data_IF_384991633972
#
_entry.id   IF_384991633972
#
_cell.length_a   1.000
_cell.length_b   1.000
_cell.length_c   1.000
_cell.angle_alpha   90.00
_cell.angle_beta   90.00
_cell.angle_gamma   90.00
#
_symmetry.space_group_name_H-M   'P 1'
#
loop_
_entity.id
_entity.type
_entity.pdbx_description
1 polymer ?
#
# COMPACT_ATOMS: atom_id res chain seq x y z
N UNK A 1 -3.90 2.90 -40.60
CA UNK A 1 -4.28 3.60 -38.79
C UNK A 1 -3.59 2.38 -38.15
N UNK A 2 -2.54 2.90 -37.25
CA UNK A 2 -1.99 2.22 -36.35
C UNK A 2 -2.19 2.40 -35.26
N UNK A 3 -3.13 1.34 -34.53
CA UNK A 3 -3.48 1.24 -33.15
C UNK A 3 -2.48 0.63 -32.33
N UNK A 4 -1.99 2.06 -31.55
CA UNK A 4 -0.62 1.57 -30.48
C UNK A 4 -0.81 0.45 -29.70
N UNK A 5 -0.52 -0.70 -29.73
CA UNK A 5 -0.47 -2.31 -28.66
C UNK A 5 -0.15 -1.04 -27.55
N UNK A 6 -1.05 -1.67 -26.71
CA UNK A 6 -0.91 -1.89 -25.11
C UNK A 6 -0.04 -2.25 -24.95
N UNK A 7 0.96 -0.99 -24.22
CA UNK A 7 2.85 -0.80 -23.95
C UNK A 7 2.99 -2.03 -23.18
N UNK A 8 3.73 -3.31 -23.75
CA UNK A 8 3.89 -4.62 -22.64
C UNK A 8 5.33 -4.16 -21.67
N UNK A 9 4.23 -4.02 -20.28
CA UNK A 9 4.98 -3.50 -19.58
C UNK A 9 6.14 -4.45 -19.57
N UNK A 10 7.70 -4.14 -19.14
CA UNK A 10 8.77 -5.06 -19.23
C UNK A 10 8.53 -6.00 -18.10
N UNK A 11 8.83 -7.33 -18.75
CA UNK A 11 9.42 -8.34 -17.62
C UNK A 11 10.47 -8.26 -16.89
N UNK A 12 10.42 -7.68 -15.82
CA UNK A 12 11.67 -7.64 -14.81
C UNK A 12 11.09 -9.11 -14.72
N UNK A 13 12.17 -9.54 -15.36
CA UNK A 13 12.50 -11.16 -14.48
C UNK A 13 13.52 -11.01 -13.16
N UNK A 14 11.71 -11.41 -12.26
CA UNK A 14 11.80 -11.68 -10.47
C UNK A 14 13.41 -12.62 -10.64
N UNK A 15 14.62 -12.26 -9.98
CA UNK A 15 15.29 -13.07 -9.36
C UNK A 15 15.05 -14.20 -8.62
N UNK A 16 15.04 -15.47 -9.75
CA UNK A 16 14.77 -17.10 -9.41
C UNK A 16 14.77 -17.61 -8.11
N UNK A 17 14.91 -17.01 -6.78
CA UNK A 17 14.33 -17.91 -5.17
C UNK A 17 13.95 -17.02 -4.17
N UNK A 18 12.57 -16.23 -4.48
CA UNK A 18 11.81 -15.47 -3.66
C UNK A 18 10.43 -15.98 -4.16
N UNK A 19 9.59 -17.04 -3.97
CA UNK A 19 8.58 -17.69 -4.29
C UNK A 19 7.92 -17.46 -3.49
N UNK A 20 6.79 -16.51 -3.23
CA UNK A 20 5.70 -16.53 -2.54
C UNK A 20 6.27 -15.82 -0.96
N UNK A 21 6.45 -14.39 -1.16
CA UNK A 21 6.08 -13.32 -0.05
C UNK A 21 4.77 -13.69 0.72
N UNK A 22 4.91 -13.82 1.69
CA UNK A 22 3.45 -14.12 2.81
C UNK A 22 3.23 -12.95 2.96
N UNK A 23 2.11 -12.07 2.44
CA UNK A 23 1.71 -11.12 2.18
C UNK A 23 0.65 -11.01 3.47
N UNK A 24 0.39 -11.73 3.81
CA UNK A 24 -0.69 -11.81 4.96
C UNK A 24 0.01 -11.89 6.04
N UNK A 25 1.21 -12.73 6.26
CA UNK A 25 2.29 -12.43 7.36
C UNK A 25 3.17 -11.24 7.40
N UNK A 26 3.38 -10.74 6.38
CA UNK A 26 4.30 -9.31 6.05
C UNK A 26 2.80 -7.93 6.35
N UNK A 27 1.61 -8.13 6.49
CA UNK A 27 0.99 -7.48 6.24
C UNK A 27 0.57 -7.42 7.92
N UNK A 28 0.32 -8.17 8.77
CA UNK A 28 0.25 -9.02 10.20
C UNK A 28 1.08 -8.07 10.69
N UNK A 29 2.27 -8.59 10.37
CA UNK A 29 3.86 -7.92 11.02
C UNK A 29 3.80 -6.47 10.93
N UNK A 30 3.24 -5.75 9.72
CA UNK A 30 3.87 -4.10 9.59
C UNK A 30 2.36 -3.59 10.45
N UNK A 31 1.34 -4.76 10.87
CA UNK A 31 -0.11 -3.88 11.85
C UNK A 31 0.56 -4.32 13.40
N UNK A 32 1.83 -4.89 13.59
CA UNK A 32 2.02 -5.46 14.59
C UNK A 32 3.01 -4.62 15.71
N UNK A 33 3.33 -4.65 16.72
CA UNK A 33 3.78 -3.26 17.61
C UNK A 33 5.31 -2.92 16.95
N UNK A 34 5.77 -3.77 16.63
CA UNK A 34 7.33 -3.47 15.31
C UNK A 34 7.29 -3.01 13.95
N UNK A 35 5.62 -2.82 14.01
CA UNK A 35 5.35 -2.80 12.12
C UNK A 35 5.07 -1.24 11.94
N UNK A 36 4.48 -0.43 11.03
CA UNK A 36 4.97 0.58 10.28
C UNK A 36 3.86 1.46 11.29
N UNK A 37 3.77 2.83 11.29
CA UNK A 37 3.84 3.60 12.53
C UNK A 37 1.96 4.03 11.59
N UNK A 38 1.10 2.96 11.69
CA UNK A 38 -0.41 3.06 11.59
C UNK A 38 -0.81 3.99 12.78
N UNK A 39 -1.23 5.28 12.72
CA UNK A 39 -2.09 5.92 13.10
C UNK A 39 -3.30 6.88 12.49
N UNK A 40 -4.27 6.74 13.41
CA UNK A 40 -5.27 8.03 13.28
C UNK A 40 -4.19 9.14 12.69
N UNK A 41 -4.66 10.00 11.61
CA UNK A 41 -4.20 11.37 11.83
C UNK A 41 -5.77 12.01 10.61
N UNK A 42 -5.27 13.44 10.68
CA UNK A 42 -6.37 14.12 10.19
C UNK A 42 -5.81 15.20 9.28
N UNK A 43 -6.02 14.94 8.47
CA UNK A 43 -5.47 15.59 7.09
C UNK A 43 -6.61 16.67 6.34
N UNK A 44 -6.38 17.68 5.95
CA UNK A 44 -7.30 18.80 5.22
C UNK A 44 -9.51 18.44 5.65
N UNK A 45 -9.50 18.68 6.83
CA UNK A 45 -10.98 18.70 7.54
C UNK A 45 -11.14 17.14 7.59
N UNK A 46 -10.31 16.21 7.25
CA UNK A 46 -11.09 15.06 7.09
C UNK A 46 -9.65 14.06 7.93
N UNK A 47 -10.73 13.36 8.69
CA UNK A 47 -9.82 12.26 9.71
C UNK A 47 -9.62 10.26 8.78
N UNK A 48 -8.00 10.52 8.70
CA UNK A 48 -8.01 9.19 8.51
C UNK A 48 -7.63 8.41 9.26
N UNK A 49 -8.38 7.46 9.43
CA UNK A 49 -8.06 6.32 10.37
C UNK A 49 -6.90 5.68 10.13
N UNK A 50 -6.21 4.56 10.90
CA UNK A 50 -5.05 3.54 10.61
C UNK A 50 -4.61 3.60 9.38
N UNK A 51 -3.95 5.35 9.05
CA UNK A 51 -3.13 5.55 7.94
C UNK A 51 -1.51 4.74 8.30
N UNK A 52 -1.04 5.18 7.25
CA UNK A 52 0.72 4.83 7.60
C UNK A 52 1.24 5.78 6.08
N UNK A 53 2.79 6.07 6.20
CA UNK A 53 3.34 6.68 5.00
C UNK A 53 3.53 5.55 3.90
N UNK A 54 3.99 6.06 3.10
CA UNK A 54 4.26 4.95 1.99
C UNK A 54 6.21 5.07 2.46
N UNK A 55 6.66 6.06 2.23
CA UNK A 55 8.00 5.78 3.19
C UNK A 55 8.32 5.38 4.95
N UNK A 56 7.58 5.18 5.36
CA UNK A 56 7.36 4.93 6.74
C UNK A 56 7.50 2.76 6.18
N UNK A 57 6.59 2.46 4.78
CA UNK A 57 6.29 1.27 4.82
C UNK A 57 7.48 0.77 4.37
N UNK A 58 8.58 1.62 3.16
CA UNK A 58 9.72 1.08 2.30
C UNK A 58 10.78 0.96 3.64
N UNK A 59 11.07 2.00 4.68
CA UNK A 59 11.51 1.95 5.88
C UNK A 59 11.83 0.74 6.89
N UNK A 60 10.32 0.59 6.49
CA UNK A 60 10.07 -0.96 7.56
C UNK A 60 10.42 -1.92 6.76
N UNK A 61 10.45 -1.96 5.15
CA UNK A 61 10.27 -3.50 4.70
C UNK A 61 11.62 -3.47 4.31
N UNK A 62 12.33 -2.44 4.39
CA UNK A 62 14.10 -2.19 4.29
C UNK A 62 15.14 -3.00 5.45
N UNK A 63 14.22 -2.54 6.36
CA UNK A 63 14.88 -3.11 7.94
C UNK A 63 14.50 -4.80 8.51
N UNK A 64 13.03 -5.18 8.39
CA UNK A 64 12.17 -5.83 8.16
C UNK A 64 12.58 -7.19 7.46
N UNK A 65 12.62 -7.55 5.94
CA UNK A 65 12.76 -8.06 5.17
C UNK A 65 14.17 -7.73 4.31
N UNK A 66 15.03 -6.71 4.78
CA UNK A 66 16.54 -6.38 4.50
C UNK A 66 16.64 -5.96 3.13
N UNK A 67 15.34 -6.06 3.00
CA UNK A 67 15.07 -5.32 1.00
C UNK A 67 15.82 -4.17 1.07
N UNK A 68 16.26 -3.70 -0.10
CA UNK A 68 16.87 -2.69 -1.01
C UNK A 68 15.05 -1.54 -0.90
N UNK A 69 15.96 -0.20 -1.14
CA UNK A 69 15.01 0.78 -1.09
C UNK A 69 13.59 0.45 -2.32
N UNK A 70 14.77 -0.23 -3.52
CA UNK A 70 13.72 -0.86 -4.74
C UNK A 70 12.88 -1.71 -4.70
N UNK A 71 13.63 -2.77 -4.08
CA UNK A 71 12.82 -3.64 -3.50
C UNK A 71 11.50 -3.62 -2.39
N UNK A 72 11.64 -2.71 -1.60
CA UNK A 72 10.76 -2.40 -0.56
C UNK A 72 9.63 -1.68 -1.89
N UNK A 73 9.82 -0.81 -2.00
CA UNK A 73 8.69 -0.12 -3.50
C UNK A 73 8.37 -1.08 -4.08
N UNK A 74 8.79 -2.06 -4.81
CA UNK A 74 7.76 -3.45 -5.19
C UNK A 74 7.52 -3.88 -4.66
N UNK A 75 7.79 -4.27 -3.11
CA UNK A 75 7.13 -4.74 -2.37
C UNK A 75 6.08 -4.16 -2.05
N UNK A 76 5.73 -3.61 -1.59
CA UNK A 76 4.57 -2.68 -1.42
C UNK A 76 3.96 -2.14 -2.54
N UNK A 77 4.34 -2.15 -4.03
CA UNK A 77 3.33 -2.68 -5.26
C UNK A 77 3.01 -3.36 -5.20
N UNK A 78 3.80 -4.67 -4.96
CA UNK A 78 2.62 -6.02 -5.04
C UNK A 78 1.74 -5.99 -3.90
N UNK A 79 1.91 -5.91 -3.04
CA UNK A 79 0.57 -5.85 -1.75
C UNK A 79 -0.67 -4.83 -1.92
N UNK A 80 0.21 -4.11 -2.72
CA UNK A 80 -1.16 -2.92 -3.58
C UNK A 80 -2.32 -3.76 -4.44
N UNK A 81 -1.31 -4.45 -5.38
CA UNK A 81 -1.85 -5.49 -6.55
C UNK A 81 -2.82 -6.21 -5.89
N UNK A 82 -2.14 -6.78 -4.57
CA UNK A 82 -2.81 -7.89 -4.13
C UNK A 82 -4.29 -7.65 -3.32
N UNK A 83 -4.65 -6.12 -3.39
CA UNK A 83 -5.47 -5.65 -2.63
C UNK A 83 -5.28 -5.81 -1.01
N UNK A 84 -3.86 -5.79 -0.85
CA UNK A 84 -3.76 -5.97 1.02
C UNK A 84 -3.72 -4.56 1.28
N UNK A 85 -2.73 -3.49 0.63
CA UNK A 85 -3.31 -1.80 0.85
C UNK A 85 -3.57 -0.99 -0.21
N UNK A 86 -4.38 0.05 0.06
CA UNK A 86 -4.39 0.90 -1.03
C UNK A 86 -3.85 2.32 -0.73
N UNK A 87 -3.71 2.90 -2.11
CA UNK A 87 -3.57 4.82 -1.18
C UNK A 87 -4.82 5.12 -0.97
N UNK A 88 -5.29 6.36 0.17
CA UNK A 88 -6.58 7.00 0.64
C UNK A 88 -6.85 7.62 0.03
N UNK A 89 -6.48 8.02 -1.21
CA UNK A 89 -7.38 8.76 -2.50
C UNK A 89 -7.64 7.44 -3.62
N UNK A 90 -6.94 6.31 -3.61
CA UNK A 90 -6.85 5.78 -4.99
C UNK A 90 -6.46 6.17 -6.44
N UNK A 91 -5.54 7.75 -5.68
CA UNK A 91 -5.08 8.07 -7.28
C UNK A 91 -3.80 8.03 -7.69
N UNK A 92 -3.02 6.59 -6.85
CA UNK A 92 -1.76 6.41 -6.77
C UNK A 92 -1.11 5.08 -6.38
N UNK A 93 -0.48 4.74 -7.28
CA UNK A 93 0.60 3.12 -6.85
C UNK A 93 1.42 3.61 -5.85
N UNK A 94 2.05 2.24 -5.07
CA UNK A 94 2.83 2.75 -3.56
C UNK A 94 4.10 3.46 -4.59
N UNK A 95 4.40 3.79 -3.86
CA UNK A 95 5.80 5.21 -3.77
C UNK A 95 6.47 5.22 -2.43
N UNK A 96 7.61 5.42 -2.15
CA UNK A 96 8.77 5.53 -1.38
C UNK A 96 8.65 7.49 -0.95
N UNK A 97 7.49 8.14 -1.08
CA UNK A 97 6.76 8.88 -0.45
C UNK A 97 5.99 9.51 0.86
N UNK A 98 5.85 10.33 1.34
CA UNK A 98 4.89 10.68 2.47
C UNK A 98 4.05 10.40 2.12
N UNK A 99 3.47 9.72 1.49
CA UNK A 99 1.86 9.60 0.34
C UNK A 99 1.19 8.68 1.76
N UNK A 100 -0.36 8.69 2.16
CA UNK A 100 -1.01 8.49 2.61
C UNK A 100 -1.29 7.10 2.14
N UNK A 101 -1.38 5.61 2.80
CA UNK A 101 -1.88 4.44 2.46
C UNK A 101 -2.62 4.19 3.72
N UNK A 102 -3.39 2.75 3.65
CA UNK A 102 -4.25 1.88 4.61
C UNK A 102 -4.37 0.89 4.35
N UNK A 103 -4.11 -0.48 5.07
CA UNK A 103 -4.76 -1.58 4.84
C UNK A 103 -6.17 -1.92 3.97
N UNK A 104 -6.57 -2.41 3.58
CA UNK A 104 -8.24 -2.51 3.33
C UNK A 104 -8.82 -3.37 4.26
N UNK A 105 -7.88 -4.25 5.42
CA UNK A 105 -8.54 -4.89 6.36
C UNK A 105 -8.88 -3.60 7.86
N UNK A 106 -8.15 -2.55 7.42
CA UNK A 106 -8.56 -1.59 8.03
C UNK A 106 -9.33 -0.53 7.23
N UNK A 107 -10.24 -1.05 6.73
CA UNK A 107 -11.61 0.02 6.14
C UNK A 107 -12.88 0.22 7.09
N UNK A 108 -12.82 0.59 7.79
CA UNK A 108 -13.50 1.37 8.65
C UNK A 108 -14.67 1.66 7.96
N UNK A 109 -16.09 1.41 7.81
CA UNK A 109 -17.15 1.32 7.36
C UNK A 109 -17.80 3.03 7.63
N UNK A 110 -17.08 3.68 8.21
CA UNK A 110 -16.97 5.19 8.32
C UNK A 110 -16.81 6.13 7.44
N UNK A 111 -15.49 5.30 6.78
CA UNK A 111 -15.38 6.91 5.30
C UNK A 111 -16.72 6.47 4.31
N UNK A 112 -17.37 5.73 4.12
CA UNK A 112 -18.50 5.96 3.87
C UNK A 112 -19.47 7.32 4.29
N UNK A 113 -19.58 8.38 3.76
CA UNK A 113 -20.54 9.44 4.28
C UNK A 113 -21.53 8.61 3.82
N UNK A 114 -22.91 7.81 5.13
CA UNK A 114 -23.97 7.48 4.70
C UNK A 114 -24.35 8.54 3.93
N UNK A 115 -24.70 8.16 2.32
CA UNK A 115 -25.40 8.88 1.66
C UNK A 115 -26.63 9.49 2.20
N UNK A 116 -27.07 10.11 2.03
CA UNK A 116 -28.55 10.45 3.23
C UNK A 116 -29.24 10.50 2.14
N UNK A 117 -29.43 9.32 1.92
CA UNK A 117 -31.01 9.34 1.03
C UNK A 117 -32.10 9.63 1.73
N UNK A 118 -32.28 11.05 1.61
CA UNK A 118 -33.14 11.22 2.30
C UNK A 118 -34.12 12.45 1.40
N UNK A 119 -35.64 12.28 1.33
CA UNK A 119 -36.38 11.12 1.72
C UNK A 119 -36.80 10.53 0.50
#
# INVERSE_FOLDING_TARGET
>A
EYLPQPEEIPSIEAPANKEEYDWEAIATAMRGANGVSIKDRKFQFKKFQNVFFGSDAVEWLMTHERATREEAILMGQLMLQQGIIHHVLDEHNFKDEPLFYRFYDDETSDDFPATNETP
#
